data_IF_822743661549
#
_entry.id   IF_822743661549
#
_cell.length_a   1.000
_cell.length_b   1.000
_cell.length_c   1.000
_cell.angle_alpha   90.00
_cell.angle_beta   90.00
_cell.angle_gamma   90.00
#
_symmetry.space_group_name_H-M   'P 1'
#
loop_
_entity.id
_entity.type
_entity.pdbx_description
1 polymer ?
#
# COMPACT_ATOMS: atom_id res chain seq x y z
N UNK A 1 -4.59 -28.35 28.81
CA UNK A 1 -3.07 -27.74 28.05
C UNK A 1 -3.71 -27.40 26.57
N UNK A 2 -4.73 -28.36 26.28
CA UNK A 2 -5.57 -27.71 25.13
C UNK A 2 -6.42 -26.77 24.92
N UNK A 3 -7.21 -26.22 26.07
CA UNK A 3 -8.03 -25.38 26.02
C UNK A 3 -7.39 -24.07 25.64
N UNK A 4 -6.20 -23.78 27.05
CA UNK A 4 -5.80 -22.45 26.46
C UNK A 4 -4.94 -22.35 25.97
N UNK A 5 -4.46 -23.02 24.95
CA UNK A 5 -3.80 -23.15 23.52
C UNK A 5 -4.78 -22.85 22.73
N UNK A 6 -6.31 -23.54 22.16
CA UNK A 6 -6.71 -22.90 21.50
C UNK A 6 -7.49 -21.53 21.70
N UNK A 7 -7.70 -21.01 23.25
CA UNK A 7 -8.16 -19.40 23.44
C UNK A 7 -6.78 -18.70 22.54
N UNK A 8 -5.66 -18.77 22.94
CA UNK A 8 -4.79 -17.97 23.02
C UNK A 8 -4.19 -17.74 21.27
N UNK A 9 -4.25 -19.28 20.33
CA UNK A 9 -4.24 -19.16 18.82
C UNK A 9 -5.94 -18.19 18.09
N UNK A 10 -6.90 -18.47 19.06
CA UNK A 10 -8.07 -17.54 18.74
C UNK A 10 -7.67 -16.09 18.36
N UNK A 11 -7.59 -15.95 19.59
CA UNK A 11 -7.27 -14.65 20.73
C UNK A 11 -6.33 -13.72 19.33
N UNK A 12 -5.08 -14.40 19.10
CA UNK A 12 -4.05 -13.77 18.61
C UNK A 12 -4.64 -13.51 17.04
N UNK A 13 -5.00 -14.45 16.43
CA UNK A 13 -6.02 -14.46 14.72
C UNK A 13 -7.09 -13.68 14.56
N UNK A 14 -7.55 -13.33 15.60
CA UNK A 14 -8.92 -12.27 15.47
C UNK A 14 -8.11 -10.75 15.84
N UNK A 15 -6.96 -10.70 16.52
CA UNK A 15 -6.63 -8.95 16.89
C UNK A 15 -5.68 -9.03 15.92
N UNK A 16 -4.48 -9.94 15.32
CA UNK A 16 -3.92 -9.68 14.19
C UNK A 16 -4.98 -9.30 12.76
N UNK A 17 -5.67 -9.85 12.69
CA UNK A 17 -6.97 -9.36 11.28
C UNK A 17 -7.99 -8.12 11.71
N UNK A 18 -7.95 -7.36 13.38
CA UNK A 18 -8.53 -6.01 13.65
C UNK A 18 -7.11 -5.18 13.24
N UNK A 19 -6.13 -5.49 13.85
CA UNK A 19 -4.85 -4.02 13.89
C UNK A 19 -4.43 -4.39 12.39
N UNK A 20 -4.45 -5.13 11.55
CA UNK A 20 -3.87 -5.04 10.07
C UNK A 20 -4.79 -4.54 8.94
N UNK A 21 -5.90 -4.51 9.73
CA UNK A 21 -6.76 -3.55 8.70
C UNK A 21 -7.10 -2.16 8.67
N UNK A 22 -5.92 -1.49 9.69
CA UNK A 22 -5.48 -0.12 9.37
C UNK A 22 -4.36 0.25 8.72
N UNK A 23 -3.83 -0.84 8.17
CA UNK A 23 -2.41 -0.56 7.88
C UNK A 23 -2.05 0.08 6.73
N UNK A 24 -1.56 1.24 6.70
CA UNK A 24 -1.16 1.84 5.22
C UNK A 24 0.49 2.20 4.98
N UNK A 25 1.01 1.98 5.63
CA UNK A 25 2.52 1.92 5.50
C UNK A 25 3.42 0.12 5.31
N UNK A 26 4.50 -0.03 4.70
CA UNK A 26 5.35 -1.20 5.36
C UNK A 26 5.92 -1.04 6.95
N UNK A 27 6.35 -0.10 7.48
CA UNK A 27 6.69 0.09 8.28
C UNK A 27 5.84 -0.33 9.61
N UNK A 28 4.33 0.46 9.23
CA UNK A 28 3.63 -0.74 10.33
C UNK A 28 3.43 -1.95 10.24
N UNK A 29 3.61 -2.31 9.64
CA UNK A 29 3.52 -3.84 9.95
C UNK A 29 4.53 -4.41 10.86
N UNK A 30 6.01 -3.96 11.26
CA UNK A 30 6.51 -4.19 12.25
C UNK A 30 6.00 -3.65 13.82
N UNK A 31 5.18 -2.34 13.67
CA UNK A 31 4.84 -1.89 14.87
C UNK A 31 3.52 -2.78 15.06
N UNK A 32 3.01 -2.84 14.46
CA UNK A 32 1.37 -4.31 14.61
C UNK A 32 2.25 -4.99 15.27
N UNK A 33 3.03 -6.18 14.67
CA UNK A 33 4.07 -6.85 15.08
C UNK A 33 4.23 -6.69 16.80
N UNK A 34 4.77 -5.24 17.29
CA UNK A 34 4.96 -5.32 18.56
C UNK A 34 4.01 -4.86 19.29
N UNK A 35 2.87 -4.55 18.45
CA UNK A 35 1.22 -4.26 19.35
C UNK A 35 0.78 -5.75 19.45
N UNK A 36 0.74 -6.38 18.44
CA UNK A 36 0.07 -7.94 18.85
C UNK A 36 1.06 -8.61 20.11
N UNK A 37 2.28 -8.69 19.72
CA UNK A 37 3.13 -9.04 21.23
C UNK A 37 2.70 -8.23 22.59
N UNK A 38 2.66 -7.32 22.53
CA UNK A 38 2.07 -6.67 23.94
C UNK A 38 0.74 -7.47 24.27
N UNK A 39 -0.04 -7.39 23.18
CA UNK A 39 -1.54 -8.07 23.54
C UNK A 39 -1.79 -9.44 24.29
N UNK A 40 -1.07 -9.87 23.45
CA UNK A 40 -0.41 -11.86 23.39
C UNK A 40 0.34 -11.41 24.99
N UNK A 41 1.33 -10.61 25.34
CA UNK A 41 1.32 -11.19 27.10
C UNK A 41 0.75 -10.68 27.61
N UNK A 42 -0.12 -9.86 27.59
CA UNK A 42 -1.27 -9.73 28.53
C UNK A 42 -2.40 -11.14 28.10
N UNK A 43 -2.84 -11.13 27.24
CA UNK A 43 -3.97 -12.56 27.32
C UNK A 43 -3.57 -13.46 28.48
N UNK A 44 -2.03 -14.09 27.76
CA UNK A 44 -1.42 -15.15 28.43
C UNK A 44 -1.58 -14.74 29.93
N UNK A 45 -0.96 -13.94 30.73
CA UNK A 45 -1.39 -13.42 31.93
C UNK A 45 -2.46 -14.02 32.47
N UNK A 46 -3.89 -13.30 31.48
CA UNK A 46 -5.03 -13.23 31.96
C UNK A 46 -5.52 -15.06 31.80
N UNK A 47 -4.91 -15.94 30.63
CA UNK A 47 -5.36 -16.98 31.10
C UNK A 47 -4.73 -18.13 32.13
N UNK A 48 -3.75 -17.28 32.37
CA UNK A 48 -2.71 -18.24 33.63
C UNK A 48 -3.50 -18.13 34.72
N UNK A 49 -3.98 -16.63 35.25
CA UNK A 49 -4.85 -16.56 36.16
C UNK A 49 -6.10 -16.98 35.85
N UNK A 50 -7.02 -17.01 35.41
CA UNK A 50 -8.71 -18.21 34.75
C UNK A 50 -7.74 -19.45 35.10
N UNK A 51 -6.77 -19.92 34.38
CA UNK A 51 -6.51 -21.47 34.52
C UNK A 51 -6.00 -22.40 35.82
N UNK A 52 -5.49 -21.01 36.73
CA UNK A 52 -4.88 -21.40 38.17
C UNK A 52 -3.61 -22.20 37.73
N UNK A 53 -3.19 -21.53 36.42
CA UNK A 53 -0.99 -22.52 36.58
C UNK A 53 0.10 -21.60 37.29
N UNK A 54 0.31 -22.56 37.41
CA UNK A 54 1.94 -21.70 38.12
C UNK A 54 2.29 -20.76 37.64
N UNK A 55 2.74 -19.49 38.26
CA UNK A 55 3.67 -18.64 37.63
C UNK A 55 5.20 -18.94 37.03
N UNK A 56 5.30 -19.92 37.65
CA UNK A 56 7.24 -20.49 37.24
C UNK A 56 7.35 -21.07 35.92
N UNK A 57 8.10 -20.13 35.55
CA UNK A 57 8.33 -20.09 33.96
C UNK A 57 7.81 -19.20 33.37
N UNK A 58 6.74 -17.84 33.62
CA UNK A 58 6.39 -16.99 33.13
C UNK A 58 7.54 -16.17 32.32
N UNK A 59 8.57 -15.94 32.74
CA UNK A 59 9.49 -15.04 32.24
C UNK A 59 10.21 -15.76 30.75
N UNK A 60 10.43 -16.83 30.06
CA UNK A 60 10.79 -16.93 29.02
C UNK A 60 9.45 -16.75 28.26
N UNK A 61 8.15 -17.79 28.85
CA UNK A 61 7.07 -16.93 28.18
C UNK A 61 6.84 -15.81 27.40
N UNK A 62 6.79 -14.90 28.29
CA UNK A 62 6.56 -13.54 27.92
C UNK A 62 7.99 -13.49 26.42
N UNK A 63 8.86 -13.92 27.01
CA UNK A 63 10.12 -13.29 26.11
C UNK A 63 9.57 -13.91 24.89
N UNK A 64 9.52 -15.54 24.60
CA UNK A 64 9.24 -15.94 23.29
C UNK A 64 7.71 -15.02 22.80
N UNK A 65 7.40 -14.94 23.43
CA UNK A 65 5.92 -14.06 22.89
C UNK A 65 6.40 -12.95 22.03
N UNK A 66 7.29 -11.94 22.76
CA UNK A 66 7.68 -10.64 22.53
C UNK A 66 8.65 -11.16 21.11
N UNK A 67 9.32 -11.81 21.39
CA UNK A 67 10.11 -12.33 20.29
C UNK A 67 9.08 -12.68 19.21
N UNK A 68 8.30 -13.27 19.36
CA UNK A 68 7.50 -14.24 18.14
C UNK A 68 6.61 -13.23 17.30
N UNK A 69 5.93 -11.93 18.37
CA UNK A 69 5.65 -10.57 17.94
C UNK A 69 6.36 -10.06 16.78
N UNK A 70 7.78 -9.56 17.02
CA UNK A 70 8.76 -9.33 16.17
C UNK A 70 9.08 -9.56 15.07
N UNK A 71 9.25 -11.03 15.19
CA UNK A 71 9.83 -11.51 14.24
C UNK A 71 8.63 -12.08 13.06
N UNK A 72 7.71 -12.26 13.73
CA UNK A 72 6.32 -12.12 12.70
C UNK A 72 6.26 -10.97 11.59
N UNK A 73 6.47 -9.79 12.33
CA UNK A 73 6.19 -8.78 11.42
C UNK A 73 6.95 -8.71 10.33
N UNK A 74 8.42 -8.81 10.57
CA UNK A 74 9.36 -8.67 9.70
C UNK A 74 9.63 -9.94 8.98
N UNK A 75 8.83 -11.03 9.66
CA UNK A 75 8.31 -11.85 8.34
C UNK A 75 7.58 -11.84 7.19
N UNK A 76 6.05 -10.93 7.95
CA UNK A 76 5.48 -10.45 6.78
C UNK A 76 5.77 -9.72 6.30
N UNK A 77 6.59 -8.70 6.27
CA UNK A 77 6.83 -7.65 5.64
C UNK A 77 8.40 -8.15 4.66
N UNK A 78 8.78 -9.47 5.05
CA UNK A 78 9.80 -9.71 3.56
C UNK A 78 8.82 -10.89 2.90
N UNK A 79 8.12 -10.85 2.96
CA UNK A 79 7.19 -12.09 2.20
C UNK A 79 5.86 -11.58 1.46
N UNK A 80 5.46 -10.29 1.86
CA UNK A 80 4.75 -9.89 0.96
C UNK A 80 5.15 -9.32 -0.08
N UNK A 81 6.22 -8.90 -0.78
CA UNK A 81 6.94 -8.70 -1.73
C UNK A 81 6.86 -9.66 -2.71
N UNK A 82 7.62 -11.65 -2.47
CA UNK A 82 7.61 -12.00 -3.09
C UNK A 82 6.04 -12.39 -3.27
N UNK A 83 5.09 -12.11 -2.50
CA UNK A 83 3.63 -12.46 -2.76
C UNK A 83 2.96 -11.65 -3.89
N UNK A 84 3.09 -10.71 -3.68
CA UNK A 84 2.67 -9.72 -4.51
C UNK A 84 3.48 -10.12 -6.02
N UNK A 85 4.57 -10.40 -6.24
CA UNK A 85 4.89 -10.74 -7.43
C UNK A 85 4.07 -12.21 -8.12
N UNK A 86 4.32 -13.19 -7.08
CA UNK A 86 3.36 -14.61 -7.26
C UNK A 86 2.16 -14.43 -7.90
N UNK A 87 1.30 -13.54 -6.95
CA UNK A 87 -0.17 -13.68 -7.46
C UNK A 87 -0.39 -12.37 -8.43
N UNK A 88 0.76 -12.00 -8.62
CA UNK A 88 0.30 -10.92 -9.95
C UNK A 88 -0.72 -10.16 -9.39
N UNK A 89 -0.69 -9.82 -7.70
CA UNK A 89 -1.75 -8.28 -7.20
C UNK A 89 -0.76 -7.20 -6.83
N UNK A 90 -1.21 -6.15 -7.24
CA UNK A 90 -1.01 -5.21 -6.32
C UNK A 90 -1.17 -4.84 -4.95
N UNK A 91 -0.88 -4.61 -3.80
CA UNK A 91 -1.13 -4.60 -2.29
C UNK A 91 -1.20 -3.34 -2.34
N UNK A 92 -2.02 -2.57 -0.97
CA UNK A 92 -1.89 -1.04 -0.79
C UNK A 92 -0.28 -1.20 -0.90
N UNK A 93 0.37 -1.19 -0.61
CA UNK A 93 1.64 -0.86 -0.10
C UNK A 93 2.38 -0.55 -1.66
N UNK A 94 1.96 -1.45 -2.48
CA UNK A 94 2.34 -1.21 -3.96
C UNK A 94 2.09 -0.25 -4.33
N UNK A 95 0.87 -0.11 -4.44
CA UNK A 95 -0.21 1.04 -4.73
C UNK A 95 0.20 2.71 -4.14
N UNK A 96 0.92 2.52 -3.21
CA UNK A 96 1.19 3.55 -2.40
C UNK A 96 2.47 4.10 -2.73
N UNK A 97 3.25 3.23 -3.08
CA UNK A 97 4.88 3.21 -3.73
C UNK A 97 4.75 4.33 -4.84
N UNK A 98 3.91 3.85 -5.76
CA UNK A 98 3.35 4.03 -7.38
C UNK A 98 2.38 5.33 -7.20
N UNK A 99 2.16 5.48 -6.21
CA UNK A 99 1.62 6.98 -5.64
C UNK A 99 2.86 7.73 -5.38
N UNK A 100 3.86 7.84 -5.32
CA UNK A 100 4.83 8.98 -4.88
C UNK A 100 5.17 9.90 -6.31
N UNK A 101 5.28 11.06 -6.34
CA UNK A 101 5.60 12.17 -7.39
C UNK A 101 6.75 12.43 -7.29
N UNK A 102 7.75 11.75 -6.41
CA UNK A 102 9.30 12.03 -6.74
C UNK A 102 9.57 10.65 -7.69
N UNK A 103 8.87 10.17 -8.35
CA UNK A 103 9.90 9.06 -9.15
C UNK A 103 10.04 9.93 -10.14
N UNK A 104 11.22 8.97 -10.44
CA UNK A 104 11.92 9.84 -12.18
C UNK A 104 11.12 10.06 -13.21
N UNK A 105 9.83 9.20 -13.36
CA UNK A 105 9.16 9.04 -14.64
C UNK A 105 7.93 10.36 -14.35
N UNK A 106 7.72 11.01 -12.90
CA UNK A 106 6.58 12.15 -12.82
C UNK A 106 7.44 13.11 -13.15
N UNK A 107 9.16 13.08 -12.66
CA UNK A 107 10.19 14.80 -12.72
C UNK A 107 9.97 14.56 -14.44
N UNK A 108 9.69 13.29 -15.12
CA UNK A 108 10.31 13.36 -16.69
C UNK A 108 9.01 14.06 -17.27
N UNK A 109 7.84 13.82 -16.79
CA UNK A 109 6.30 14.10 -17.38
C UNK A 109 6.41 15.58 -17.12
N UNK A 110 6.96 15.78 -15.83
CA UNK A 110 6.77 17.40 -15.68
C UNK A 110 7.59 18.24 -16.22
N UNK A 111 8.62 17.98 -16.59
CA UNK A 111 9.79 18.75 -17.53
C UNK A 111 9.46 18.90 -19.06
N UNK A 112 8.74 17.46 -19.85
CA UNK A 112 8.78 17.88 -20.76
C UNK A 112 7.46 17.23 -21.52
N UNK A 113 6.22 17.02 -20.51
CA UNK A 113 4.75 16.99 -21.03
C UNK A 113 3.80 17.87 -19.85
N UNK A 114 4.37 18.99 -19.31
CA UNK A 114 3.91 19.64 -18.14
C UNK A 114 2.38 19.92 -18.17
N UNK A 115 1.76 19.67 -19.10
CA UNK A 115 0.19 20.26 -19.18
C UNK A 115 -0.43 18.82 -19.16
N UNK A 116 -0.01 17.79 -19.42
CA UNK A 116 -0.05 16.06 -19.64
C UNK A 116 0.11 15.64 -18.01
N UNK A 117 0.95 16.34 -17.49
CA UNK A 117 1.14 16.15 -15.84
C UNK A 117 0.16 16.82 -15.01
N UNK A 118 -0.08 18.14 -15.44
CA UNK A 118 -1.14 18.76 -14.46
C UNK A 118 -2.72 18.18 -14.64
N UNK A 119 -2.32 17.51 -15.90
CA UNK A 119 -3.77 17.04 -16.11
C UNK A 119 -4.02 15.18 -15.51
N UNK A 120 -2.83 14.48 -15.49
CA UNK A 120 -3.04 13.71 -14.68
C UNK A 120 -3.15 13.87 -13.11
N UNK A 121 -3.06 14.68 -12.65
CA UNK A 121 -2.42 15.05 -11.31
C UNK A 121 -4.39 15.44 -10.83
N UNK A 122 -4.56 16.26 -11.54
CA UNK A 122 -6.21 16.75 -11.22
C UNK A 122 -7.02 15.61 -11.79
N UNK A 123 -7.24 14.32 -12.92
CA UNK A 123 -7.95 13.41 -12.92
C UNK A 123 -7.43 12.62 -11.63
N UNK A 124 -6.46 12.03 -11.35
CA UNK A 124 -5.95 11.45 -10.38
C UNK A 124 -6.66 11.65 -8.92
N UNK A 125 -6.85 12.74 -8.81
CA UNK A 125 -7.85 13.74 -7.77
C UNK A 125 -8.65 13.19 -7.54
N UNK A 126 -10.08 14.24 -8.93
CA UNK A 126 -10.92 13.31 -8.90
C UNK A 126 -11.49 12.51 -9.10
N UNK A 127 -10.68 11.44 -9.33
CA UNK A 127 -10.74 10.11 -9.33
C UNK A 127 -11.07 9.00 -8.22
N UNK A 128 -9.93 9.63 -7.08
CA UNK A 128 -10.14 9.04 -6.04
C UNK A 128 -10.90 9.73 -5.01
N UNK A 129 -11.57 10.90 -5.54
CA UNK A 129 -12.75 11.37 -4.28
C UNK A 129 -13.67 11.00 -5.08
N UNK A 130 -14.19 10.67 -6.39
CA UNK A 130 -15.39 10.04 -6.36
C UNK A 130 -15.05 8.40 -6.11
N UNK A 131 -14.31 7.44 -6.40
CA UNK A 131 -14.29 6.29 -5.67
C UNK A 131 -14.05 6.29 -3.79
N UNK A 132 -13.94 7.46 -3.37
CA UNK A 132 -14.49 7.32 -1.94
C UNK A 132 -16.05 7.83 -1.49
N UNK A 133 -16.52 8.07 -2.59
CA UNK A 133 -17.78 8.38 -2.43
C UNK A 133 -18.58 7.08 -2.84
N UNK A 134 -18.49 6.58 -3.26
CA UNK A 134 -19.11 5.14 -4.11
C UNK A 134 -18.37 3.78 -3.26
N UNK A 135 -17.07 4.29 -2.13
CA UNK A 135 -17.20 2.93 -1.78
C UNK A 135 -15.97 1.85 -2.67
N UNK A 136 -15.89 2.30 -3.90
CA UNK A 136 -14.51 1.79 -4.35
C UNK A 136 -13.07 1.94 -3.71
N UNK A 137 -12.15 1.49 -4.24
CA UNK A 137 -10.56 1.88 -4.08
C UNK A 137 -9.67 3.13 -4.77
N UNK A 138 -10.21 3.99 -3.71
CA UNK A 138 -9.62 5.29 -4.10
C UNK A 138 -7.87 5.59 -4.15
N UNK A 139 -7.04 4.61 -3.59
CA UNK A 139 -5.87 4.45 -4.47
C UNK A 139 -5.69 3.78 -5.51
N UNK A 140 -5.52 2.80 -5.86
CA UNK A 140 -6.16 2.46 -7.07
C UNK A 140 -6.40 3.41 -8.46
N UNK A 141 -7.60 4.11 -8.12
CA UNK A 141 -8.00 5.02 -9.14
C UNK A 141 -7.28 6.39 -9.23
N UNK A 142 -6.36 6.61 -7.94
CA UNK A 142 -5.59 8.15 -7.60
C UNK A 142 -4.21 7.89 -9.08
N UNK A 143 -3.89 5.91 -8.58
CA UNK A 143 -2.92 5.18 -9.26
C UNK A 143 -3.39 5.57 -10.58
N UNK A 144 -4.48 4.98 -11.61
CA UNK A 144 -4.73 4.75 -12.66
C UNK A 144 -4.62 5.92 -12.93
N UNK A 145 -5.30 7.28 -12.51
CA UNK A 145 -5.04 8.82 -12.88
C UNK A 145 -3.70 9.38 -12.87
N UNK A 146 -3.07 9.04 -12.11
CA UNK A 146 -1.22 9.67 -12.63
C UNK A 146 -0.72 8.87 -14.00
N UNK A 147 -0.93 7.69 -14.35
CA UNK A 147 -0.27 7.22 -15.52
C UNK A 147 -1.33 6.81 -16.36
N UNK A 148 -2.31 7.04 -16.61
CA UNK A 148 -2.85 6.92 -17.88
C UNK A 148 -2.76 7.91 -18.99
N UNK A 149 -2.15 8.58 -18.81
CA UNK A 149 -1.35 9.44 -20.28
C UNK A 149 -0.37 9.56 -19.82
N UNK A 150 0.71 8.56 -19.12
CA UNK A 150 2.46 8.40 -19.33
C UNK A 150 2.70 8.51 -20.91
N UNK A 151 2.33 7.52 -21.66
CA UNK A 151 2.82 7.82 -23.21
C UNK A 151 3.06 9.00 -23.69
N UNK A 152 2.66 10.09 -23.26
CA UNK A 152 2.20 11.25 -24.28
C UNK A 152 4.12 11.70 -24.27
N UNK A 153 4.60 11.55 -22.99
CA UNK A 153 6.13 11.83 -22.95
C UNK A 153 6.76 12.12 -23.89
N UNK A 154 7.06 10.71 -24.09
CA UNK A 154 7.54 10.52 -25.95
C UNK A 154 7.26 11.65 -27.03
N UNK A 155 6.40 11.62 -27.29
CA UNK A 155 6.07 12.69 -28.53
C UNK A 155 4.65 14.15 -27.71
N UNK A 156 5.13 14.84 -26.55
CA UNK A 156 4.51 15.63 -25.77
C UNK A 156 4.00 17.08 -26.75
N UNK A 157 4.94 17.30 -27.74
CA UNK A 157 4.69 18.62 -28.91
C UNK A 157 3.32 18.08 -29.56
N UNK A 158 2.93 17.15 -29.46
CA UNK A 158 1.52 17.02 -30.34
C UNK A 158 0.50 17.14 -29.65
N UNK A 159 0.48 17.15 -28.18
CA UNK A 159 -0.54 17.30 -27.51
C UNK A 159 -0.71 18.99 -27.29
N UNK A 160 -2.46 18.82 -27.15
CA UNK A 160 -2.62 20.57 -27.04
C UNK A 160 -2.14 20.88 -25.75
N UNK A 161 -1.97 20.21 -24.81
CA UNK A 161 -1.84 20.79 -23.56
C UNK A 161 -0.78 21.32 -23.08
N UNK A 162 -0.23 20.72 -23.93
CA UNK A 162 1.77 21.01 -23.62
C UNK A 162 2.09 22.12 -24.84
N UNK A 163 1.44 22.29 -25.40
CA UNK A 163 1.35 23.38 -26.39
C UNK A 163 1.72 24.78 -26.01
N UNK A 164 3.12 25.25 -25.46
CA UNK A 164 2.54 26.75 -24.69
C UNK A 164 2.79 27.70 -25.91
N UNK A 165 1.99 28.55 -26.37
CA UNK A 165 2.34 29.30 -27.62
C UNK A 165 2.94 28.68 -29.16
N UNK A 166 3.06 27.43 -29.20
CA UNK A 166 3.27 26.93 -30.42
C UNK A 166 2.39 27.02 -31.61
N UNK A 167 2.58 26.98 -32.47
CA UNK A 167 1.75 26.37 -33.60
C UNK A 167 1.70 24.93 -33.74
N UNK A 168 0.31 24.54 -34.02
CA UNK A 168 0.16 23.19 -33.86
C UNK A 168 0.39 22.38 -34.93
N UNK A 169 1.32 21.14 -34.37
CA UNK A 169 2.61 20.46 -35.44
C UNK A 169 1.95 19.77 -36.33
N UNK A 170 0.36 19.23 -35.48
CA UNK A 170 -0.48 18.68 -36.50
C UNK A 170 -0.96 18.92 -38.32
N UNK A 171 -0.66 20.53 -37.83
CA UNK A 171 -1.13 21.34 -39.38
C UNK A 171 -0.04 21.12 -40.16
N UNK A 172 1.19 20.84 -39.98
CA UNK A 172 2.26 20.60 -41.03
C UNK A 172 2.74 18.89 -41.76
N UNK A 173 2.06 18.76 -40.84
CA UNK A 173 1.70 16.55 -41.10
C UNK A 173 0.55 16.31 -42.20
N UNK A 174 0.71 15.06 -42.68
CA UNK A 174 -0.14 14.47 -43.39
C UNK A 174 -1.10 13.97 -41.98
N UNK A 175 -2.51 14.11 -42.80
CA UNK A 175 -3.41 13.73 -41.90
C UNK A 175 -3.59 12.01 -41.39
N UNK A 176 -3.27 11.49 -42.47
CA UNK A 176 -2.46 9.78 -42.13
C UNK A 176 -2.09 9.73 -40.63
N UNK A 177 -0.66 10.21 -40.90
CA UNK A 177 0.00 10.53 -39.45
C UNK A 177 -0.21 11.16 -38.31
N UNK A 178 -1.22 12.03 -38.83
CA UNK A 178 -1.78 12.79 -37.89
C UNK A 178 -2.86 12.14 -36.56
N UNK A 179 -3.21 10.83 -37.29
CA UNK A 179 -4.26 9.90 -36.96
C UNK A 179 -3.99 8.57 -36.34
N UNK A 180 -2.74 8.41 -35.95
CA UNK A 180 -1.74 7.35 -35.77
C UNK A 180 -0.89 7.54 -34.08
#
# INVERSE_FOLDING_TARGET
>A
WQIPTCLFTLSSALSSTVIVRKIERRIDLVVAGIIMALFEVVFILLLQVIFNEAISGIAPLIFGVAINGFISGILTLGLLTPLETILNTASVFRLMDLSDNNTPIFKQMQIQANGTYNHSMMVAQLAESACREINANPILARVGGYYHDIGKIEQSEYFVENQLNMQNKHNDINPTLSAS
#
